data_IF_160652543544
#
_entry.id   IF_160652543544
#
_cell.length_a   1.000
_cell.length_b   1.000
_cell.length_c   1.000
_cell.angle_alpha   90.00
_cell.angle_beta   90.00
_cell.angle_gamma   90.00
#
_symmetry.space_group_name_H-M   'P 1'
#
loop_
_entity.id
_entity.type
_entity.pdbx_description
1 polymer ?
#
# COMPACT_ATOMS: atom_id res chain seq x y z
N UNK A 1 -2.79 -18.84 18.92
CA UNK A 1 -3.02 -19.85 17.81
C UNK A 1 -3.40 -18.76 17.03
N UNK A 2 -2.97 -18.07 15.97
CA UNK A 2 -3.29 -17.59 14.76
C UNK A 2 -4.79 -18.17 13.88
N UNK A 3 -6.08 -17.65 14.47
CA UNK A 3 -6.95 -18.06 14.13
C UNK A 3 -6.56 -18.32 11.83
N UNK A 4 -7.56 -19.31 11.58
CA UNK A 4 -7.68 -19.58 10.22
C UNK A 4 -7.78 -18.54 9.27
N UNK A 5 -8.11 -17.05 9.71
CA UNK A 5 -7.93 -16.18 8.35
C UNK A 5 -6.71 -15.56 8.18
N UNK A 6 -5.94 -15.87 8.20
CA UNK A 6 -4.85 -15.60 8.48
C UNK A 6 -3.30 -16.00 6.96
N UNK A 7 -3.71 -16.97 6.61
CA UNK A 7 -3.41 -17.36 5.19
C UNK A 7 -4.02 -17.24 3.57
N UNK A 8 -4.44 -15.91 3.50
CA UNK A 8 -4.45 -14.93 2.13
C UNK A 8 -3.30 -14.94 1.30
N UNK A 9 -2.54 -15.76 -0.12
CA UNK A 9 -2.15 -16.02 -1.05
C UNK A 9 -2.59 -14.48 -1.74
N UNK A 10 -1.36 -13.74 -1.74
CA UNK A 10 -2.06 -12.56 -3.25
C UNK A 10 -2.54 -12.46 -4.64
N UNK A 11 -2.40 -14.30 -5.04
CA UNK A 11 -2.63 -14.49 -6.29
C UNK A 11 -3.97 -15.07 -6.33
N UNK A 12 -4.71 -15.30 -4.78
CA UNK A 12 -6.06 -16.15 -4.49
C UNK A 12 -7.14 -14.68 -4.69
N UNK A 13 -6.73 -13.47 -4.66
CA UNK A 13 -7.79 -12.13 -4.82
C UNK A 13 -7.46 -11.99 -6.31
N UNK A 14 -7.69 -12.01 -7.16
CA UNK A 14 -8.52 -11.78 -8.26
C UNK A 14 -7.74 -10.21 -8.73
N UNK A 15 -8.24 -9.24 -7.98
CA UNK A 15 -7.70 -7.78 -8.08
C UNK A 15 -6.28 -7.48 -7.71
N UNK A 16 -5.56 -8.55 -6.56
CA UNK A 16 -4.45 -8.02 -6.18
C UNK A 16 -3.53 -8.72 -7.26
N UNK A 17 -4.26 -10.17 -7.52
CA UNK A 17 -3.39 -11.23 -8.74
C UNK A 17 -3.24 -10.41 -9.79
N UNK A 18 -3.88 -9.45 -10.66
CA UNK A 18 -4.43 -8.63 -11.57
C UNK A 18 -2.82 -7.22 -11.67
N UNK A 19 -2.38 -6.98 -10.10
CA UNK A 19 -1.51 -6.04 -10.05
C UNK A 19 -0.29 -6.89 -9.83
N UNK A 20 0.02 -8.09 -9.92
CA UNK A 20 0.87 -8.62 -9.62
C UNK A 20 2.33 -8.93 -10.95
N UNK A 21 3.48 -7.98 -11.27
CA UNK A 21 4.16 -8.57 -12.17
C UNK A 21 3.91 -9.27 -13.49
N UNK A 22 4.35 -9.55 -14.72
CA UNK A 22 4.03 -10.76 -15.37
C UNK A 22 5.40 -12.04 -14.83
N UNK A 23 6.37 -11.09 -14.49
CA UNK A 23 7.94 -11.38 -14.25
C UNK A 23 8.01 -11.81 -12.71
N UNK A 24 7.35 -11.20 -11.59
CA UNK A 24 7.26 -11.25 -10.77
C UNK A 24 6.44 -12.51 -9.64
N UNK A 25 7.07 -13.01 -9.02
CA UNK A 25 6.67 -14.53 -8.12
C UNK A 25 5.55 -14.12 -7.43
N UNK A 26 5.28 -12.67 -6.76
CA UNK A 26 4.37 -12.15 -5.57
C UNK A 26 4.21 -10.83 -5.54
N UNK A 27 2.86 -10.08 -5.30
CA UNK A 27 2.41 -8.58 -5.00
C UNK A 27 3.85 -8.03 -4.55
N UNK A 28 4.66 -8.04 -3.31
CA UNK A 28 5.81 -7.72 -2.33
C UNK A 28 7.16 -7.43 -3.48
N UNK A 29 7.00 -8.02 -4.67
CA UNK A 29 8.11 -7.69 -6.16
C UNK A 29 7.49 -6.28 -6.76
N UNK A 30 6.43 -5.96 -6.63
CA UNK A 30 5.99 -4.79 -7.20
C UNK A 30 6.70 -3.67 -7.19
N UNK A 31 6.72 -3.02 -8.26
CA UNK A 31 8.15 -1.91 -8.13
C UNK A 31 7.73 -0.54 -7.16
N UNK A 32 6.41 -0.22 -6.69
CA UNK A 32 5.92 0.24 -6.06
C UNK A 32 5.61 0.35 -4.54
N UNK A 33 5.69 -1.48 -4.40
CA UNK A 33 5.18 -2.25 -2.88
C UNK A 33 6.53 -1.60 -1.94
N UNK A 34 7.66 -1.38 -2.49
CA UNK A 34 8.40 -0.40 -0.65
C UNK A 34 8.23 0.78 -0.87
N UNK A 35 7.65 1.67 -2.06
CA UNK A 35 7.25 2.93 -1.83
C UNK A 35 5.96 3.05 -1.04
N UNK A 36 5.06 2.50 -1.82
CA UNK A 36 3.79 2.73 -1.07
C UNK A 36 3.27 1.71 0.38
N UNK A 37 3.67 0.56 0.43
CA UNK A 37 3.32 -0.07 2.00
C UNK A 37 4.30 -0.49 2.69
N UNK A 38 5.42 -0.23 2.34
CA UNK A 38 6.43 -0.06 3.33
C UNK A 38 7.56 1.20 3.98
N UNK A 39 7.32 2.14 3.39
CA UNK A 39 7.73 3.54 3.42
C UNK A 39 6.93 4.50 4.72
N UNK A 40 7.83 4.73 5.62
CA UNK A 40 7.30 5.08 6.66
C UNK A 40 6.50 6.36 6.62
N UNK A 41 7.17 6.80 5.74
CA UNK A 41 6.01 8.14 5.42
C UNK A 41 5.22 7.83 4.72
N UNK A 42 4.98 6.99 3.77
CA UNK A 42 3.26 6.91 3.29
C UNK A 42 2.90 6.23 4.43
N UNK A 43 3.30 5.12 5.31
CA UNK A 43 2.31 5.19 6.29
C UNK A 43 1.69 6.23 7.58
N UNK A 44 2.43 7.24 8.39
CA UNK A 44 2.63 8.40 8.01
C UNK A 44 1.35 9.07 7.44
N UNK A 45 1.81 9.50 6.33
CA UNK A 45 0.51 9.81 5.65
C UNK A 45 -1.32 9.57 5.52
N UNK A 46 -0.88 7.61 5.79
CA UNK A 46 -2.53 7.14 5.49
C UNK A 46 -3.11 7.81 6.94
N UNK A 47 -1.96 7.62 8.61
CA UNK A 47 -2.32 7.42 9.97
C UNK A 47 -2.82 8.91 9.67
N UNK A 48 -2.18 9.99 9.38
CA UNK A 48 -2.60 11.41 8.94
C UNK A 48 -4.10 11.80 8.49
N UNK A 49 -4.31 10.82 7.36
CA UNK A 49 -5.21 10.96 6.62
C UNK A 49 -6.91 10.51 7.56
N UNK A 50 -6.53 9.02 8.05
CA UNK A 50 -7.31 8.51 9.54
C UNK A 50 -7.74 9.70 10.76
N UNK A 51 -6.78 10.25 10.55
CA UNK A 51 -7.26 11.50 11.95
C UNK A 51 -7.57 12.62 11.65
N UNK A 52 -7.40 12.67 10.58
CA UNK A 52 -7.90 14.10 9.61
C UNK A 52 -8.52 13.48 8.13
N UNK A 53 -9.60 13.75 8.04
CA UNK A 53 -10.78 13.21 6.95
C UNK A 53 -10.69 14.76 6.39
N UNK A 54 -10.51 14.97 5.50
CA UNK A 54 -9.66 16.21 4.51
C UNK A 54 -8.23 16.40 3.93
N UNK A 55 -7.34 15.66 4.84
CA UNK A 55 -5.63 15.70 3.87
C UNK A 55 -5.83 15.44 2.67
N UNK A 56 -5.92 14.85 2.19
CA UNK A 56 -6.34 14.20 0.82
C UNK A 56 -6.32 15.08 -0.33
N UNK A 57 -7.33 16.35 -0.24
CA UNK A 57 -7.53 17.49 -0.78
C UNK A 57 -6.89 18.60 -0.71
N UNK A 58 -5.49 18.34 0.07
CA UNK A 58 -4.28 18.94 0.33
C UNK A 58 -3.58 18.89 -0.29
N UNK A 59 -2.81 19.21 -1.79
CA UNK A 59 -2.27 18.63 -2.84
C UNK A 59 -0.35 19.39 -1.71
N UNK A 60 -0.37 20.00 -1.20
CA UNK A 60 1.00 20.66 -0.63
C UNK A 60 1.34 18.88 0.30
N UNK A 61 0.40 18.59 1.24
CA UNK A 61 0.38 17.08 2.07
C UNK A 61 0.81 15.69 0.91
N UNK A 62 0.23 16.00 0.26
CA UNK A 62 0.54 14.76 -0.62
C UNK A 62 2.00 14.56 -1.46
N UNK A 63 1.88 16.13 -2.05
CA UNK A 63 3.69 16.23 -2.46
C UNK A 63 4.65 16.30 -1.19
N UNK A 64 4.58 16.39 0.10
CA UNK A 64 5.43 16.01 0.76
C UNK A 64 5.51 14.21 0.97
N UNK A 65 4.63 13.57 0.76
CA UNK A 65 4.89 12.11 1.20
C UNK A 65 4.79 11.37 0.00
N UNK A 66 4.56 11.64 -1.06
CA UNK A 66 4.60 10.81 -2.63
C UNK A 66 5.43 11.10 -3.24
N UNK A 67 6.29 11.96 -2.88
CA UNK A 67 7.15 12.73 -4.40
C UNK A 67 8.45 13.60 -3.72
N UNK A 68 9.46 12.45 -3.12
CA UNK A 68 10.78 12.76 -2.94
C UNK A 68 11.49 12.19 -4.37
#
# INVERSE_FOLDING_TARGET
>A
METENESVCCHEIEKVNSLVPDEAACITEHPTFQHECLDIHALEYYTLMEDRPGVNEAPEIHRYYCCN
#
